data_IF_319256716690
#
_entry.id   IF_319256716690
#
_cell.length_a   1.000
_cell.length_b   1.000
_cell.length_c   1.000
_cell.angle_alpha   90.00
_cell.angle_beta   90.00
_cell.angle_gamma   90.00
#
_symmetry.space_group_name_H-M   'P 1'
#
loop_
_entity.id
_entity.type
_entity.pdbx_description
1 polymer ?
#
# COMPACT_ATOMS: atom_id res chain seq x y z
N UNK A 1 -12.24 10.06 -13.51
CA UNK A 1 -11.30 11.16 -13.19
C UNK A 1 -10.53 10.23 -11.96
N UNK A 2 -9.09 9.95 -11.86
CA UNK A 2 -8.17 9.31 -11.36
C UNK A 2 -8.49 10.13 -9.39
N UNK A 3 -8.22 9.32 -8.37
CA UNK A 3 -8.10 9.55 -6.95
C UNK A 3 -6.64 10.20 -7.07
N UNK A 4 -6.55 11.09 -6.71
CA UNK A 4 -5.12 11.88 -6.17
C UNK A 4 -4.94 10.80 -4.73
N UNK A 5 -3.24 10.47 -5.49
CA UNK A 5 -2.67 9.64 -3.94
C UNK A 5 -2.82 10.08 -2.65
N UNK A 6 -2.43 11.69 -2.06
CA UNK A 6 -2.99 11.72 -0.52
C UNK A 6 -4.22 11.28 -0.53
N UNK A 7 -5.61 10.92 -1.19
CA UNK A 7 -6.74 11.24 -0.73
C UNK A 7 -6.49 8.92 -0.71
N UNK A 8 -5.98 8.37 -1.81
CA UNK A 8 -5.42 7.02 -1.86
C UNK A 8 -5.32 6.77 -0.84
N UNK A 9 -3.76 7.29 0.09
CA UNK A 9 -3.27 7.07 1.55
C UNK A 9 -4.12 7.22 2.43
N UNK A 10 -5.23 8.54 2.15
CA UNK A 10 -6.05 8.63 3.44
C UNK A 10 -7.02 7.69 3.59
N UNK A 11 -7.68 7.34 2.37
CA UNK A 11 -8.78 6.21 3.09
C UNK A 11 -8.08 4.75 2.78
N UNK A 12 -7.21 4.49 2.69
CA UNK A 12 -6.46 3.06 3.14
C UNK A 12 -5.68 3.40 4.60
N UNK A 13 -6.18 4.48 4.95
CA UNK A 13 -5.59 4.70 6.38
C UNK A 13 -6.71 3.62 7.52
N UNK A 14 -6.38 2.64 8.61
CA UNK A 14 -5.32 2.77 9.41
C UNK A 14 -3.68 1.88 8.32
N UNK A 15 -4.17 1.10 7.66
CA UNK A 15 -3.40 0.21 7.10
C UNK A 15 -3.69 -0.21 5.42
N UNK A 16 -2.72 -0.11 4.29
CA UNK A 16 -2.88 -0.91 3.24
C UNK A 16 -2.35 -2.27 2.71
N UNK A 17 -3.24 -2.98 3.09
CA UNK A 17 -2.70 -4.87 2.90
C UNK A 17 -2.03 -4.68 1.42
N UNK A 18 -0.72 -5.43 2.05
CA UNK A 18 0.14 -5.92 0.66
C UNK A 18 0.20 -7.36 0.62
N UNK A 19 -0.60 -7.57 -0.57
CA UNK A 19 -0.90 -8.82 -0.85
C UNK A 19 0.23 -9.52 -1.54
N UNK A 20 -0.24 -11.06 -1.28
CA UNK A 20 0.20 -11.60 -2.72
C UNK A 20 -0.60 -12.75 -2.92
N UNK A 21 -1.10 -13.04 -4.04
CA UNK A 21 -2.36 -14.23 -4.67
C UNK A 21 -1.36 -14.70 -5.61
N UNK A 22 -1.46 -16.19 -4.87
CA UNK A 22 -1.13 -17.45 -5.96
C UNK A 22 -2.32 -18.15 -6.59
N UNK A 23 -3.05 -17.51 -6.23
CA UNK A 23 -4.96 -18.52 -6.99
C UNK A 23 -5.70 -17.37 -7.20
N UNK A 24 -5.88 -17.23 -8.50
CA UNK A 24 -6.97 -15.93 -9.08
C UNK A 24 -8.12 -16.32 -8.38
N UNK A 25 -8.78 -17.30 -7.99
CA UNK A 25 -10.03 -17.65 -7.94
C UNK A 25 -10.55 -17.12 -6.62
N UNK A 26 -9.06 -17.23 -5.41
CA UNK A 26 -9.44 -16.66 -4.57
C UNK A 26 -9.65 -15.13 -3.90
N UNK A 27 -9.14 -14.13 -5.19
CA UNK A 27 -8.98 -13.29 -5.19
C UNK A 27 -9.59 -11.92 -5.03
N UNK A 28 -11.16 -12.06 -5.43
CA UNK A 28 -12.50 -11.39 -5.33
C UNK A 28 -13.21 -11.67 -4.02
N UNK A 29 -13.20 -12.97 -3.29
CA UNK A 29 -13.63 -13.29 -1.93
C UNK A 29 -12.63 -12.62 -1.07
N UNK A 30 -10.89 -12.65 -0.62
CA UNK A 30 -9.98 -11.71 -0.39
C UNK A 30 -10.66 -10.47 -0.17
N UNK A 31 -10.42 -10.28 -1.56
CA UNK A 31 -11.16 -8.63 -1.46
C UNK A 31 -12.44 -8.01 -0.65
N UNK A 32 -13.47 -8.47 -0.48
CA UNK A 32 -14.67 -8.71 0.12
C UNK A 32 -14.25 -8.99 1.47
N UNK A 33 -13.65 -10.13 1.86
CA UNK A 33 -13.27 -10.30 3.16
C UNK A 33 -12.65 -8.85 3.65
N UNK A 34 -11.75 -8.24 2.96
CA UNK A 34 -10.62 -7.24 3.56
C UNK A 34 -11.59 -5.95 3.73
N UNK A 35 -12.88 -5.92 3.16
CA UNK A 35 -13.73 -4.65 2.84
C UNK A 35 -14.92 -4.98 3.79
N UNK A 36 -15.35 -6.35 4.19
CA UNK A 36 -15.85 -6.34 5.30
C UNK A 36 -15.56 -5.90 6.32
N UNK A 37 -14.00 -6.18 6.64
CA UNK A 37 -13.22 -5.53 7.82
C UNK A 37 -13.32 -4.62 8.37
N UNK A 38 -13.49 -2.97 6.69
CA UNK A 38 -14.18 -1.98 6.91
C UNK A 38 -12.30 -1.75 6.45
N UNK A 39 -11.64 -2.12 5.15
CA UNK A 39 -10.30 -2.08 4.63
C UNK A 39 -10.47 -1.99 3.17
N UNK A 40 -10.33 -0.59 2.56
CA UNK A 40 -11.43 -0.34 1.44
C UNK A 40 -10.02 -0.23 0.05
N UNK A 41 -8.80 -0.27 0.46
CA UNK A 41 -7.87 0.08 -0.21
C UNK A 41 -6.82 -1.57 -0.02
N UNK A 42 -6.74 -1.47 -1.58
CA UNK A 42 -6.03 -2.66 -1.47
C UNK A 42 -4.41 -2.38 -2.36
N UNK A 43 -3.44 -3.10 -2.39
CA UNK A 43 -2.04 -3.27 -2.52
C UNK A 43 -2.23 -4.84 -3.06
N UNK A 44 -2.11 -5.45 -4.29
CA UNK A 44 -2.10 -6.70 -5.31
C UNK A 44 -0.48 -6.28 -5.81
N UNK A 45 0.46 -7.19 -5.32
CA UNK A 45 1.85 -6.99 -5.83
C UNK A 45 2.20 -8.05 -6.94
N UNK A 46 2.86 -7.88 -8.04
CA UNK A 46 3.07 -8.56 -9.27
C UNK A 46 4.84 -9.34 -9.06
N UNK A 47 4.22 -9.78 -7.72
CA UNK A 47 5.34 -11.09 -7.22
C UNK A 47 4.88 -12.60 -7.92
N UNK A 48 3.65 -12.64 -8.30
CA UNK A 48 3.71 -13.77 -8.79
C UNK A 48 2.95 -13.60 -10.52
N UNK A 49 3.05 -14.56 -11.31
CA UNK A 49 2.65 -14.64 -12.72
C UNK A 49 1.19 -14.17 -12.54
N UNK A 50 0.25 -14.78 -11.55
CA UNK A 50 -1.09 -14.35 -11.17
C UNK A 50 -1.46 -13.02 -11.13
N UNK A 51 -0.55 -12.11 -10.36
CA UNK A 51 -1.39 -11.13 -10.40
C UNK A 51 -1.80 -10.02 -10.45
N UNK A 52 -1.52 -9.89 -12.22
CA UNK A 52 -2.40 -9.09 -13.20
C UNK A 52 -3.71 -9.68 -13.70
N UNK A 53 -3.93 -10.96 -13.62
CA UNK A 53 -5.06 -12.08 -13.75
C UNK A 53 -5.96 -11.66 -12.43
N UNK A 54 -5.17 -11.63 -11.28
CA UNK A 54 -6.01 -11.14 -9.78
C UNK A 54 -6.34 -9.84 -9.76
N UNK A 55 -5.55 -8.98 -10.13
CA UNK A 55 -6.09 -7.52 -10.17
C UNK A 55 -7.42 -7.28 -11.03
N UNK A 56 -7.69 -8.25 -12.48
CA UNK A 56 -8.60 -7.96 -12.87
C UNK A 56 -9.75 -8.70 -12.95
N UNK A 57 -9.99 -9.88 -12.01
CA UNK A 57 -10.96 -10.06 -11.02
C UNK A 57 -11.52 -9.72 -9.95
N UNK A 58 -10.32 -8.95 -9.11
CA UNK A 58 -10.92 -8.08 -8.29
C UNK A 58 -11.58 -6.56 -8.32
N UNK A 59 -11.34 -6.15 -9.70
CA UNK A 59 -11.55 -5.24 -10.32
C UNK A 59 -12.83 -5.26 -10.90
N UNK A 60 -13.33 -6.31 -11.30
CA UNK A 60 -14.76 -6.85 -11.83
C UNK A 60 -15.53 -7.19 -10.94
N UNK A 61 -15.21 -7.89 -10.07
CA UNK A 61 -16.26 -8.30 -9.19
C UNK A 61 -16.30 -8.00 -7.57
N UNK A 62 -15.42 -7.37 -7.45
CA UNK A 62 -15.32 -6.39 -5.89
C UNK A 62 -15.32 -5.22 -6.20
N UNK A 63 -15.70 -4.17 -7.07
CA UNK A 63 -15.49 -2.86 -7.30
C UNK A 63 -15.77 -2.01 -6.53
N UNK A 64 -16.35 -2.35 -5.31
CA UNK A 64 -16.10 -1.41 -4.49
C UNK A 64 -15.07 -1.16 -3.38
N UNK A 65 -13.81 -1.86 -3.98
CA UNK A 65 -12.37 -1.49 -3.45
C UNK A 65 -11.72 -0.87 -4.23
N UNK A 66 -10.57 0.05 -3.64
CA UNK A 66 -9.69 0.81 -4.45
C UNK A 66 -8.36 0.18 -4.33
N UNK A 67 -8.46 -0.70 -6.16
CA UNK A 67 -7.21 -1.45 -5.89
C UNK A 67 -6.13 -1.09 -6.65
N UNK A 68 -4.85 -0.76 -6.03
CA UNK A 68 -3.87 -0.51 -6.15
C UNK A 68 -2.67 -2.03 -6.56
N UNK A 69 -1.57 -1.81 -8.00
CA UNK A 69 -0.83 -2.82 -7.94
C UNK A 69 0.47 -2.33 -7.05
N UNK A 70 1.28 -3.35 -6.79
CA UNK A 70 2.71 -3.13 -6.26
C UNK A 70 3.77 -3.91 -6.76
N UNK A 71 4.92 -3.43 -5.99
CA UNK A 71 6.13 -4.15 -6.47
C UNK A 71 6.79 -3.95 -8.23
N UNK A 72 6.06 -2.65 -8.47
CA UNK A 72 6.42 -2.48 -9.79
C UNK A 72 8.12 -2.06 -10.39
N UNK A 73 8.56 -2.59 -11.10
CA UNK A 73 9.88 -2.68 -10.98
C UNK A 73 10.28 -2.08 -12.56
N UNK A 74 9.34 -2.53 -13.62
CA UNK A 74 9.68 -2.55 -14.89
C UNK A 74 8.62 -1.25 -15.33
N UNK A 75 9.00 -0.40 -16.62
CA UNK A 75 8.48 0.14 -16.97
C UNK A 75 7.32 -0.04 -17.57
N UNK A 76 7.24 -1.23 -18.22
CA UNK A 76 5.71 -1.66 -18.68
C UNK A 76 4.79 -2.31 -17.66
N UNK A 77 4.97 -2.37 -16.35
CA UNK A 77 4.46 -3.35 -15.43
C UNK A 77 3.02 -2.16 -15.07
N UNK A 78 3.39 -0.56 -15.80
CA UNK A 78 2.56 0.38 -15.14
C UNK A 78 1.71 0.65 -16.03
N UNK A 79 1.93 0.13 -17.31
CA UNK A 79 0.62 0.20 -18.80
C UNK A 79 -0.38 -1.56 -18.06
N UNK A 80 0.47 -2.65 -18.12
CA UNK A 80 -0.13 -3.54 -17.72
C UNK A 80 -1.23 -3.30 -16.69
N UNK A 81 -0.48 -2.97 -15.30
CA UNK A 81 -1.35 -2.82 -14.24
C UNK A 81 -2.41 -1.89 -14.21
N UNK A 82 -2.41 -1.10 -15.22
CA UNK A 82 -3.58 0.21 -15.45
C UNK A 82 -4.53 -0.68 -16.66
N UNK A 83 -4.21 -1.67 -17.68
CA UNK A 83 -5.11 -2.35 -18.16
C UNK A 83 -5.96 -3.07 -17.30
N UNK A 84 -4.98 -4.10 -16.67
CA UNK A 84 -6.24 -5.16 -15.42
C UNK A 84 -6.86 -4.70 -14.69
N UNK A 85 -7.13 -3.04 -14.35
CA UNK A 85 -8.09 -2.70 -13.71
C UNK A 85 -7.24 -1.58 -12.74
N UNK A 86 -6.35 -1.71 -12.36
CA UNK A 86 -5.90 -1.15 -10.97
C UNK A 86 -5.83 0.18 -11.27
N UNK A 87 -5.97 1.17 -9.92
CA UNK A 87 -6.37 2.78 -9.63
C UNK A 87 -5.04 3.68 -9.53
N UNK A 88 -3.92 2.64 -8.98
CA UNK A 88 -3.11 3.43 -8.50
C UNK A 88 -1.39 2.28 -8.35
N UNK A 89 -0.22 2.96 -8.52
CA UNK A 89 0.68 1.82 -8.54
C UNK A 89 1.64 2.41 -7.49
N UNK A 90 2.81 1.12 -7.12
CA UNK A 90 3.63 1.30 -6.05
C UNK A 90 4.70 0.68 -6.44
N UNK A 91 5.52 1.25 -5.96
CA UNK A 91 6.73 0.26 -6.30
C UNK A 91 7.65 0.48 -5.30
N UNK A 92 8.70 -0.46 -4.67
CA UNK A 92 10.01 -0.50 -3.73
C UNK A 92 11.09 0.49 -3.93
N UNK A 93 11.25 1.37 -5.02
CA UNK A 93 12.37 2.30 -5.79
C UNK A 93 11.75 3.87 -6.09
N UNK A 94 12.48 4.54 -6.12
CA UNK A 94 12.26 5.41 -7.50
C UNK A 94 13.13 5.82 -8.31
N UNK A 95 13.10 5.71 -9.76
CA UNK A 95 14.00 5.92 -10.81
C UNK A 95 13.56 6.83 -11.73
N UNK A 96 13.66 7.87 -12.34
CA UNK A 96 13.05 8.70 -13.12
C UNK A 96 12.19 7.57 -14.21
N UNK A 97 12.97 7.07 -14.64
CA UNK A 97 12.38 6.28 -15.75
C UNK A 97 10.98 5.47 -14.97
N UNK A 98 10.66 4.91 -14.16
CA UNK A 98 9.28 4.67 -13.28
C UNK A 98 8.56 5.51 -13.24
N UNK A 99 9.06 7.01 -12.73
CA UNK A 99 8.22 8.27 -12.51
C UNK A 99 7.65 8.53 -14.15
N UNK A 100 8.15 8.54 -14.89
CA UNK A 100 7.64 8.68 -16.49
C UNK A 100 6.69 7.57 -16.94
N UNK A 101 6.92 6.27 -16.43
CA UNK A 101 6.14 5.32 -16.95
C UNK A 101 4.85 5.75 -15.81
N UNK A 102 4.93 5.92 -15.03
CA UNK A 102 3.92 6.18 -14.13
C UNK A 102 2.83 7.34 -14.53
N UNK A 103 3.21 8.14 -15.26
CA UNK A 103 2.85 9.23 -15.63
C UNK A 103 2.10 8.88 -17.14
N UNK A 104 3.00 8.53 -17.66
CA UNK A 104 2.71 8.27 -18.95
C UNK A 104 1.30 6.84 -18.91
N UNK A 105 1.10 6.44 -17.91
CA UNK A 105 -0.11 5.31 -17.90
C UNK A 105 -1.28 6.31 -17.48
N UNK A 106 -0.92 7.15 -16.67
CA UNK A 106 -1.73 8.17 -15.58
C UNK A 106 -2.52 7.49 -14.47
N UNK A 107 -1.68 7.00 -13.87
CA UNK A 107 -1.43 5.91 -12.78
C UNK A 107 -1.00 7.05 -11.44
N UNK A 108 -1.80 7.18 -10.11
CA UNK A 108 -1.58 7.87 -9.12
C UNK A 108 -0.58 6.79 -8.63
N UNK A 109 0.88 7.32 -8.23
CA UNK A 109 2.85 6.75 -7.45
C UNK A 109 2.89 6.69 -6.89
N UNK A 110 2.76 5.69 -5.88
CA UNK A 110 3.48 6.17 -4.64
C UNK A 110 5.02 5.02 -4.85
N UNK A 111 5.99 6.11 -4.95
CA UNK A 111 7.14 5.33 -5.02
C UNK A 111 7.78 5.23 -3.84
N UNK A 112 8.97 3.84 -3.36
CA UNK A 112 9.52 3.88 -2.55
C UNK A 112 11.07 4.52 -2.56
N UNK A 113 11.34 4.87 -0.91
CA UNK A 113 12.41 5.78 -0.55
C UNK A 113 13.16 4.81 0.50
N UNK A 114 14.30 5.42 0.44
CA UNK A 114 14.92 5.01 2.53
C UNK A 114 15.70 5.90 2.79
N UNK A 115 16.29 7.11 1.63
CA UNK A 115 17.09 8.10 1.67
C UNK A 115 16.98 9.34 1.93
N UNK A 116 17.16 10.39 2.33
CA UNK A 116 17.30 11.90 2.00
C UNK A 116 17.53 11.98 0.59
N UNK A 117 18.53 11.03 0.01
CA UNK A 117 18.44 11.62 -1.26
C UNK A 117 17.62 11.16 -2.26
N UNK A 118 16.61 9.75 -1.78
CA UNK A 118 15.74 9.88 -2.53
C UNK A 118 14.62 10.47 -2.26
N UNK A 119 14.19 10.79 -1.39
CA UNK A 119 13.17 11.66 -0.69
C UNK A 119 13.11 12.84 -1.90
N UNK A 120 14.82 13.25 -2.25
CA UNK A 120 15.03 14.67 -3.12
C UNK A 120 14.40 14.52 -4.21
N UNK A 121 14.86 13.20 -4.95
CA UNK A 121 14.71 12.81 -6.28
C UNK A 121 13.27 12.76 -6.45
N UNK A 122 12.69 12.01 -5.32
CA UNK A 122 11.01 11.88 -5.67
C UNK A 122 10.54 13.10 -5.75
N UNK A 123 10.84 14.40 -4.55
CA UNK A 123 10.33 15.83 -5.00
C UNK A 123 10.50 16.55 -6.25
N UNK A 124 11.30 16.01 -6.97
CA UNK A 124 11.77 16.68 -8.11
C UNK A 124 11.11 15.87 -8.91
N UNK A 125 10.19 15.55 -9.17
CA UNK A 125 8.92 14.76 -9.76
C UNK A 125 7.51 14.67 -9.32
N UNK A 126 7.62 15.86 -8.19
CA UNK A 126 6.65 16.09 -7.71
C UNK A 126 5.85 15.11 -6.84
N UNK A 127 6.29 14.05 -6.19
CA UNK A 127 5.55 13.17 -5.43
C UNK A 127 5.82 13.53 -3.90
N UNK A 128 4.96 13.71 -2.85
CA UNK A 128 4.77 13.89 -1.75
C UNK A 128 3.97 12.95 -0.92
N UNK A 129 3.80 11.71 -1.32
CA UNK A 129 2.96 11.01 -0.71
C UNK A 129 4.16 9.85 -1.01
N UNK A 130 5.05 9.12 -0.48
CA UNK A 130 5.87 8.50 -0.40
C UNK A 130 5.95 6.85 0.02
N UNK A 131 6.85 5.51 -0.17
CA UNK A 131 6.87 4.99 0.45
C UNK A 131 7.91 4.81 1.35
N UNK A 132 8.47 4.24 2.68
CA UNK A 132 9.59 4.14 3.30
C UNK A 132 9.36 2.50 3.08
N UNK A 133 10.67 2.03 2.03
CA UNK A 133 10.64 0.80 2.43
C UNK A 133 12.23 0.40 2.81
N UNK A 134 12.63 -0.57 2.83
CA UNK A 134 11.95 -1.31 3.94
C UNK A 134 12.03 -1.06 5.41
N UNK A 135 10.57 -0.60 5.65
CA UNK A 135 10.64 -0.01 7.22
C UNK A 135 10.89 -1.46 8.07
N UNK A 136 11.60 -1.19 8.63
CA UNK A 136 11.77 -2.52 9.94
C UNK A 136 12.08 -1.89 11.24
N UNK A 137 11.25 -2.21 12.19
CA UNK A 137 11.22 -1.41 13.41
C UNK A 137 11.52 0.13 14.14
N UNK A 138 12.32 -0.44 15.12
CA UNK A 138 12.87 0.74 16.01
C UNK A 138 13.47 1.88 14.84
N UNK A 139 14.36 1.45 13.98
CA UNK A 139 15.34 2.43 13.08
C UNK A 139 14.66 3.19 12.10
N UNK A 140 13.52 2.59 12.05
CA UNK A 140 12.45 3.04 10.39
C UNK A 140 11.58 4.11 11.20
N UNK A 141 11.45 4.13 12.64
CA UNK A 141 10.30 5.22 13.14
C UNK A 141 11.39 6.21 13.63
N UNK A 142 12.75 5.88 14.03
CA UNK A 142 13.74 7.19 14.14
C UNK A 142 14.31 8.09 12.87
N UNK A 143 14.25 7.32 12.16
CA UNK A 143 14.64 7.61 10.38
C UNK A 143 13.38 8.64 10.51
N UNK A 144 11.99 8.22 10.01
CA UNK A 144 10.72 8.91 9.60
C UNK A 144 10.44 10.20 10.90
N UNK A 145 11.05 10.36 11.74
CA UNK A 145 10.99 11.68 13.00
C UNK A 145 12.16 12.51 12.61
N UNK A 146 13.19 11.59 11.66
CA UNK A 146 14.74 12.55 11.36
C UNK A 146 14.14 13.46 10.21
N UNK A 147 13.35 12.96 9.30
CA UNK A 147 13.11 13.29 7.85
C UNK A 147 11.66 14.39 8.04
N UNK A 148 10.87 14.47 9.33
CA UNK A 148 9.73 15.00 9.67
C UNK A 148 10.85 16.68 9.44
N UNK A 149 12.20 16.96 10.02
CA UNK A 149 12.47 18.32 9.92
C UNK A 149 12.74 19.00 8.52
N UNK A 150 13.39 18.47 7.92
CA UNK A 150 14.06 18.73 6.34
C UNK A 150 12.69 18.72 5.40
N UNK A 151 11.66 17.65 5.64
CA UNK A 151 10.97 17.34 4.55
C UNK A 151 9.43 17.82 4.79
N UNK A 152 9.21 18.92 4.79
CA UNK A 152 8.10 19.35 5.64
C UNK A 152 6.78 18.90 4.68
N UNK A 153 5.59 18.36 4.97
CA UNK A 153 4.64 18.20 3.39
C UNK A 153 4.89 16.69 3.36
N UNK A 154 5.81 16.11 3.63
CA UNK A 154 5.71 14.53 2.87
C UNK A 154 5.05 13.85 3.86
N UNK A 155 4.37 12.97 3.06
CA UNK A 155 3.49 12.02 3.86
C UNK A 155 4.20 10.57 3.54
N UNK A 156 4.44 9.65 4.52
CA UNK A 156 4.89 8.89 4.67
C UNK A 156 3.85 7.16 4.48
N UNK A 157 3.78 6.34 3.27
CA UNK A 157 3.24 4.61 3.71
C UNK A 157 4.60 3.88 4.06
N UNK A 158 5.06 3.41 5.81
CA UNK A 158 6.31 3.26 5.94
C UNK A 158 5.54 1.33 5.93
N UNK A 159 6.30 0.82 4.56
CA UNK A 159 6.34 -0.66 4.45
C UNK A 159 7.23 -1.85 4.52
N UNK A 160 6.78 -2.68 5.14
CA UNK A 160 7.92 -3.94 5.43
C UNK A 160 8.93 -4.37 6.22
N UNK A 161 7.90 -4.87 7.58
CA UNK A 161 8.05 -5.24 8.74
C UNK A 161 7.40 -4.64 9.90
N UNK A 162 6.19 -3.92 9.19
CA UNK A 162 5.14 -3.62 10.45
C UNK A 162 4.32 -4.54 10.27
N UNK A 163 3.81 -4.62 11.39
CA UNK A 163 2.81 -5.77 12.34
C UNK A 163 1.72 -4.49 13.23
N UNK A 164 0.64 -6.07 14.20
CA UNK A 164 0.34 -5.14 15.13
C UNK A 164 0.99 -4.49 16.04
N UNK A 165 1.99 -5.47 16.14
CA UNK A 165 2.88 -5.12 17.88
C UNK A 165 3.36 -3.29 18.11
N UNK A 166 3.85 -2.95 16.23
CA UNK A 166 4.39 -1.80 15.87
C UNK A 166 3.73 -0.91 15.11
N UNK A 167 2.65 -0.87 14.67
CA UNK A 167 1.68 -0.18 14.21
C UNK A 167 1.62 1.22 14.60
N UNK A 168 1.35 1.51 15.82
CA UNK A 168 1.13 2.48 16.64
C UNK A 168 1.80 3.20 16.42
N UNK A 169 3.64 2.39 17.00
CA UNK A 169 4.77 3.11 16.86
C UNK A 169 4.79 4.35 15.48
N UNK A 170 4.21 3.77 14.48
CA UNK A 170 4.17 4.41 13.04
C UNK A 170 3.21 5.64 13.00
N UNK A 171 2.09 4.68 13.45
CA UNK A 171 0.90 5.54 13.50
C UNK A 171 0.98 6.79 13.79
N UNK A 172 1.74 6.74 15.06
CA UNK A 172 1.55 8.21 15.53
C UNK A 172 2.67 9.28 15.58
N UNK A 173 3.21 8.80 14.72
CA UNK A 173 4.41 10.14 13.43
C UNK A 173 3.45 11.02 12.73
N UNK A 174 2.94 12.18 12.68
CA UNK A 174 2.59 13.16 12.32
C UNK A 174 2.46 13.19 10.68
N UNK A 175 3.89 12.69 10.57
CA UNK A 175 4.09 12.83 8.77
C UNK A 175 4.18 10.92 8.08
N UNK A 176 3.39 10.44 8.60
CA UNK A 176 2.64 8.87 8.82
C UNK A 176 1.24 9.17 8.29
N UNK A 177 1.59 8.56 7.21
CA UNK A 177 -0.39 8.60 6.75
C UNK A 177 -1.42 7.25 6.85
N UNK A 178 -0.26 6.16 6.71
CA UNK A 178 -1.05 5.07 7.34
C UNK A 178 0.59 4.33 7.21
N UNK A 179 0.04 2.78 6.75
CA UNK A 179 1.10 2.02 6.86
C UNK A 179 0.77 0.65 5.89
N UNK A 180 1.63 0.00 5.29
CA UNK A 180 2.10 -0.99 4.74
C UNK A 180 2.10 -2.19 5.14
N UNK A 181 1.05 -3.18 5.22
CA UNK A 181 1.23 -4.78 5.39
C UNK A 181 0.78 -5.79 5.28
N UNK A 182 1.43 -7.06 5.36
CA UNK A 182 1.22 -8.36 4.91
C UNK A 182 0.07 -9.51 5.70
N UNK A 183 0.31 -8.59 6.80
CA UNK A 183 -0.30 -9.54 8.70
C UNK A 183 -1.96 -9.87 8.34
N UNK A 184 -2.60 -9.11 7.73
CA UNK A 184 -4.04 -8.99 7.33
C UNK A 184 -4.30 -10.34 6.36
N UNK A 185 -3.72 -10.68 5.70
CA UNK A 185 -3.84 -11.99 5.09
C UNK A 185 -2.96 -12.73 4.80
N UNK A 186 -2.64 -13.32 5.62
CA UNK A 186 -1.38 -14.61 5.54
C UNK A 186 -1.82 -15.44 4.75
N UNK A 187 -0.76 -15.84 4.08
CA UNK A 187 -1.11 -17.11 2.98
C UNK A 187 -1.80 -18.00 3.37
N UNK A 188 -1.46 -19.10 4.70
CA UNK A 188 -2.25 -20.05 5.14
C UNK A 188 -3.96 -20.06 5.35
N UNK A 189 -4.42 -18.09 5.65
CA UNK A 189 -5.29 -18.03 5.59
C UNK A 189 -6.20 -17.98 4.16
N UNK A 190 -5.46 -17.31 2.97
CA UNK A 190 -5.77 -16.96 2.15
C UNK A 190 -6.13 -18.89 1.25
N UNK A 191 -5.16 -19.45 1.71
CA UNK A 191 -5.32 -21.05 1.08
C UNK A 191 -6.74 -21.94 1.81
N UNK A 192 -6.71 -21.71 3.17
CA UNK A 192 -7.68 -22.51 4.16
C UNK A 192 -9.10 -21.61 3.67
N UNK A 193 -9.18 -20.21 2.71
CA UNK A 193 -10.39 -19.26 2.73
C UNK A 193 -11.17 -18.99 4.12
N UNK A 194 -10.44 -18.45 4.90
CA UNK A 194 -10.64 -18.75 6.23
C UNK A 194 -11.14 -16.80 6.24
N UNK A 195 -12.26 -16.87 5.85
CA UNK A 195 -12.34 -15.30 5.12
C UNK A 195 -12.99 -14.36 6.68
N UNK A 196 -13.40 -14.92 7.41
CA UNK A 196 -13.95 -14.65 9.26
C UNK A 196 -12.53 -14.39 9.30
N UNK A 197 -11.54 -14.70 9.29
CA UNK A 197 -10.45 -14.56 10.51
C UNK A 197 -9.63 -13.57 9.81
N UNK A 198 -9.60 -13.44 8.49
CA UNK A 198 -8.95 -12.43 7.43
C UNK A 198 -10.13 -11.03 7.80
N UNK A 199 -11.19 -10.91 7.62
CA UNK A 199 -12.24 -10.25 8.37
C UNK A 199 -11.86 -9.48 9.52
N UNK A 200 -11.67 -10.67 10.56
CA UNK A 200 -11.42 -10.31 12.36
C UNK A 200 -9.93 -9.19 11.94
N UNK A 201 -8.93 -9.92 11.50
CA UNK A 201 -7.59 -9.30 11.63
C UNK A 201 -7.24 -7.72 11.01
N UNK A 202 -8.56 -7.66 9.69
CA UNK A 202 -9.03 -6.05 9.54
C UNK A 202 -9.26 -5.08 10.15
N UNK A 203 -10.76 -5.60 11.00
CA UNK A 203 -11.14 -5.08 12.09
C UNK A 203 -10.40 -4.51 13.22
N UNK A 204 -9.34 -5.80 13.64
CA UNK A 204 -8.66 -5.68 14.63
C UNK A 204 -7.16 -4.42 14.88
N UNK A 205 -6.79 -4.43 13.13
CA UNK A 205 -5.94 -3.30 12.97
C UNK A 205 -6.58 -1.97 12.84
N UNK A 206 -8.11 -1.47 12.77
CA UNK A 206 -8.67 -0.69 12.37
C UNK A 206 -9.09 0.07 13.69
N UNK A 207 -9.53 -1.10 15.19
CA UNK A 207 -10.05 -0.86 16.44
C UNK A 207 -8.64 0.05 16.85
N UNK A 208 -7.89 -0.82 16.71
CA UNK A 208 -6.19 -0.60 17.89
C UNK A 208 -5.71 0.89 17.10
N UNK A 209 -5.95 1.27 15.79
CA UNK A 209 -5.63 2.68 15.57
C UNK A 209 -6.64 3.91 15.77
N UNK A 210 -7.74 3.46 15.81
CA UNK A 210 -8.78 4.38 16.63
C UNK A 210 -8.53 4.38 17.91
N UNK A 211 -7.87 3.67 18.71
CA UNK A 211 -7.06 4.15 20.45
C UNK A 211 -6.16 5.38 20.11
N UNK A 212 -6.13 5.70 18.95
CA UNK A 212 -5.39 7.12 19.01
C UNK A 212 -5.72 8.38 18.97
N UNK A 213 -7.20 8.34 18.23
CA UNK A 213 -8.28 9.52 18.36
C UNK A 213 -8.57 9.68 19.55
N UNK A 214 -8.70 9.01 20.30
CA UNK A 214 -9.06 9.42 21.45
C UNK A 214 -7.95 10.17 22.73
N UNK A 215 -7.03 10.87 22.25
CA UNK A 215 -6.08 10.88 23.25
C UNK A 215 -5.35 12.14 22.68
#
# INVERSE_FOLDING_TARGET
>A
MTLPLDRVLQQASPVLPVLVIEDVALAPDLARALYAGGVTVLEVTLRTPQALDAIAAIHREAPEVLLGAGTLIHTEQFLEARDAGAQFAVSPGCTPRLAAAAEDAGLPYLPGVMTPSEVLLALEYGYRSLKLFPADGTASVKMLKSLKGPFTGIRFCPTGGVNLDNLLNFLRLPNVACVGGTWLAPPSLIRARAWDQITQLAREARELAGSLEQH
#
